data_IF_929170453326
#
_entry.id   IF_929170453326
#
_cell.length_a   1.000
_cell.length_b   1.000
_cell.length_c   1.000
_cell.angle_alpha   90.00
_cell.angle_beta   90.00
_cell.angle_gamma   90.00
#
_symmetry.space_group_name_H-M   'P 1'
#
loop_
_entity.id
_entity.type
_entity.pdbx_description
1 polymer ?
#
# COMPACT_ATOMS: atom_id res chain seq x y z
N UNK A 1 1.32 -5.56 -11.51
CA UNK A 1 -0.23 -4.37 -11.35
C UNK A 1 -1.18 -5.19 -12.06
N UNK A 2 -1.23 -5.95 -13.43
CA UNK A 2 -3.00 -6.18 -14.08
C UNK A 2 -3.43 -7.14 -13.11
N UNK A 3 -2.54 -8.31 -12.70
CA UNK A 3 -2.85 -9.34 -11.91
C UNK A 3 -3.25 -8.62 -10.25
N UNK A 4 -3.06 -8.15 -10.00
CA UNK A 4 -3.67 -7.55 -8.43
C UNK A 4 -4.51 -6.39 -9.09
N UNK A 5 -4.84 -5.99 -9.71
CA UNK A 5 -6.29 -5.64 -10.38
C UNK A 5 -7.15 -6.36 -10.46
N UNK A 6 -7.11 -7.54 -11.19
CA UNK A 6 -7.64 -8.47 -11.26
C UNK A 6 -8.58 -9.30 -9.97
N UNK A 7 -7.67 -9.70 -9.04
CA UNK A 7 -7.82 -10.04 -7.78
C UNK A 7 -8.62 -9.30 -7.35
N UNK A 8 -8.44 -7.31 -7.21
CA UNK A 8 -9.07 -6.32 -6.88
C UNK A 8 -11.29 -6.70 -7.16
N UNK A 9 -10.86 -7.30 -8.23
CA UNK A 9 -12.42 -7.72 -8.89
C UNK A 9 -13.25 -8.45 -8.28
N UNK A 10 -12.53 -9.25 -8.07
CA UNK A 10 -13.31 -10.98 -7.29
C UNK A 10 -14.16 -10.64 -6.61
N UNK A 11 -15.52 -11.02 -6.44
CA UNK A 11 -16.77 -10.53 -5.53
C UNK A 11 -17.61 -9.79 -5.69
N UNK A 12 -18.59 -9.31 -4.79
CA UNK A 12 -19.76 -8.55 -5.49
C UNK A 12 -19.59 -7.42 -6.09
N UNK A 13 -20.50 -6.61 -6.78
CA UNK A 13 -20.18 -5.80 -7.81
C UNK A 13 -20.91 -4.76 -6.64
N UNK A 14 -20.25 -3.35 -6.22
CA UNK A 14 -20.43 -2.12 -5.00
C UNK A 14 -21.90 -2.12 -5.24
N UNK A 15 -22.41 -2.08 -6.46
CA UNK A 15 -23.56 -1.21 -6.74
C UNK A 15 -24.69 -2.28 -7.33
N UNK A 16 -24.20 -3.29 -8.63
CA UNK A 16 -25.44 -4.41 -8.59
C UNK A 16 -25.47 -5.61 -7.85
N UNK A 17 -24.78 -5.45 -6.69
CA UNK A 17 -24.36 -6.81 -6.21
C UNK A 17 -24.13 -8.40 -6.71
N UNK A 18 -23.99 -7.82 -7.70
CA UNK A 18 -23.68 -9.03 -8.96
C UNK A 18 -22.46 -10.01 -8.88
N UNK A 19 -22.15 -11.38 -8.34
CA UNK A 19 -21.12 -11.90 -8.06
C UNK A 19 -20.16 -11.99 -9.22
N UNK A 20 -19.35 -11.72 -9.16
CA UNK A 20 -18.21 -11.96 -10.23
C UNK A 20 -16.96 -12.31 -9.53
N UNK A 21 -16.93 -13.62 -10.81
CA UNK A 21 -15.76 -14.45 -10.36
C UNK A 21 -15.74 -15.61 -9.26
N UNK A 22 -16.86 -15.51 -8.36
CA UNK A 22 -16.82 -15.86 -7.42
C UNK A 22 -17.04 -17.78 -7.35
N UNK A 23 -17.54 -17.86 -8.22
CA UNK A 23 -17.25 -19.55 -8.63
C UNK A 23 -18.77 -20.14 -7.92
N UNK A 24 -19.41 -19.46 -7.52
CA UNK A 24 -20.47 -20.30 -6.45
C UNK A 24 -19.96 -20.44 -5.03
N UNK A 25 -19.06 -19.58 -5.00
CA UNK A 25 -18.60 -19.60 -3.46
C UNK A 25 -19.27 -18.57 -2.42
N UNK A 26 -19.57 -18.48 -1.58
CA UNK A 26 -20.66 -17.62 -0.85
C UNK A 26 -18.97 -16.89 0.08
N UNK A 27 -18.08 -17.30 0.36
CA UNK A 27 -16.84 -16.86 0.74
C UNK A 27 -16.32 -15.94 -0.29
N UNK A 28 -16.33 -15.99 -1.84
CA UNK A 28 -15.62 -15.14 -2.82
C UNK A 28 -17.13 -13.91 -2.96
N UNK A 29 -17.80 -14.26 -3.02
CA UNK A 29 -18.68 -13.04 -2.88
C UNK A 29 -18.63 -11.90 -1.62
N UNK A 30 -17.58 -12.13 -1.09
CA UNK A 30 -17.48 -10.91 0.03
C UNK A 30 -16.21 -10.86 -0.29
N UNK A 31 -15.99 -10.79 -1.56
CA UNK A 31 -14.56 -10.31 -2.10
C UNK A 31 -13.18 -11.02 -1.59
N UNK A 32 -12.21 -10.94 -2.09
CA UNK A 32 -10.95 -11.46 -1.18
C UNK A 32 -10.10 -10.50 -0.20
N UNK A 33 -10.47 -10.70 1.45
CA UNK A 33 -9.53 -9.74 2.16
C UNK A 33 -8.07 -9.33 1.51
N UNK A 34 -7.80 -8.38 1.56
CA UNK A 34 -6.17 -8.16 1.44
C UNK A 34 -5.53 -7.95 2.40
N UNK A 35 -5.58 -8.08 3.40
CA UNK A 35 -5.05 -8.85 4.89
C UNK A 35 -4.40 -10.40 4.76
N UNK A 36 -5.13 -11.38 4.36
CA UNK A 36 -4.48 -12.56 4.08
C UNK A 36 -3.64 -12.46 2.76
N UNK A 37 -3.66 -11.52 1.79
CA UNK A 37 -2.96 -11.58 0.85
C UNK A 37 -1.65 -11.23 1.04
N UNK A 38 -1.65 -9.88 1.43
CA UNK A 38 -0.29 -9.16 2.26
C UNK A 38 0.24 -9.85 3.46
N UNK A 39 -0.44 -10.13 4.39
CA UNK A 39 0.69 -11.52 5.39
C UNK A 39 1.32 -12.69 4.37
N UNK A 40 0.27 -13.24 3.48
CA UNK A 40 0.95 -14.24 2.25
C UNK A 40 1.94 -13.92 1.37
N UNK A 41 2.20 -12.21 0.32
CA UNK A 41 2.94 -11.76 -0.07
C UNK A 41 3.90 -11.50 0.62
N UNK A 42 3.94 -11.37 1.82
CA UNK A 42 5.14 -10.91 2.67
C UNK A 42 5.88 -11.58 3.47
N UNK A 43 4.71 -11.92 4.42
CA UNK A 43 5.16 -12.50 5.79
C UNK A 43 5.38 -14.14 5.11
N UNK A 44 4.65 -14.96 4.86
CA UNK A 44 4.85 -16.35 4.22
C UNK A 44 5.73 -16.36 3.19
N UNK A 45 5.69 -15.45 1.91
CA UNK A 45 6.58 -15.87 1.17
C UNK A 45 7.99 -16.25 1.15
N UNK A 46 8.32 -14.32 2.56
CA UNK A 46 9.63 -14.65 3.61
C UNK A 46 9.88 -15.65 4.05
N UNK A 47 9.40 -16.29 4.81
CA UNK A 47 9.69 -17.53 5.42
C UNK A 47 9.74 -18.53 4.54
N UNK A 48 9.31 -18.83 3.19
CA UNK A 48 9.69 -19.60 2.23
C UNK A 48 10.89 -19.54 1.56
N UNK A 49 11.28 -18.08 0.98
CA UNK A 49 12.66 -18.27 0.52
C UNK A 49 13.65 -18.03 1.61
N UNK A 50 13.67 -18.04 3.35
CA UNK A 50 14.49 -17.87 4.10
C UNK A 50 14.61 -19.06 4.31
N UNK A 51 13.75 -20.37 4.24
CA UNK A 51 14.02 -21.77 4.54
C UNK A 51 15.22 -22.35 3.59
N UNK A 52 14.39 -21.99 2.44
CA UNK A 52 15.41 -22.05 0.90
C UNK A 52 16.22 -21.92 1.01
N UNK A 53 17.30 -20.68 1.54
CA UNK A 53 18.27 -20.27 1.56
C UNK A 53 19.04 -20.85 3.21
N UNK A 54 18.71 -21.15 3.66
CA UNK A 54 19.02 -21.98 5.12
C UNK A 54 19.01 -23.61 4.69
N UNK A 55 18.06 -24.24 3.86
CA UNK A 55 18.20 -25.26 3.13
C UNK A 55 19.40 -25.11 1.85
N UNK A 56 20.00 -24.58 1.06
CA UNK A 56 20.51 -24.20 0.41
C UNK A 56 22.05 -23.72 1.37
N UNK A 57 22.23 -23.49 1.94
CA UNK A 57 23.42 -23.50 3.16
C UNK A 57 23.70 -21.96 2.94
N UNK A 58 22.77 -20.81 2.01
CA UNK A 58 23.57 -19.63 1.45
C UNK A 58 22.91 -18.67 2.61
N UNK A 59 22.68 -18.86 3.59
CA UNK A 59 22.60 -18.27 4.46
C UNK A 59 23.88 -17.35 5.38
N UNK A 60 23.37 -15.94 5.26
CA UNK A 60 24.78 -15.77 6.07
C UNK A 60 23.91 -14.90 7.31
N UNK A 61 24.25 -15.01 8.48
CA UNK A 61 24.33 -14.23 9.93
C UNK A 61 24.97 -12.77 9.96
N UNK A 62 24.45 -12.35 9.11
CA UNK A 62 24.61 -10.71 9.17
C UNK A 62 24.46 -10.45 10.99
N UNK A 63 25.70 -10.31 11.72
CA UNK A 63 25.62 -9.49 13.13
C UNK A 63 24.74 -8.26 13.05
N UNK A 64 23.65 -7.76 13.24
CA UNK A 64 22.53 -6.91 13.29
C UNK A 64 23.22 -6.25 14.71
N UNK A 65 23.68 -4.49 14.37
CA UNK A 65 23.95 -3.56 15.26
C UNK A 65 23.05 -2.42 15.36
N UNK A 66 22.12 -2.50 16.47
CA UNK A 66 21.99 -1.19 16.42
C UNK A 66 22.80 0.27 16.13
N UNK A 67 22.46 0.98 15.35
CA UNK A 67 22.95 2.27 15.13
C UNK A 67 22.09 3.81 14.94
N UNK A 68 21.84 4.47 15.93
CA UNK A 68 21.06 5.53 15.87
C UNK A 68 21.51 6.39 14.98
N UNK A 69 21.17 7.27 13.81
CA UNK A 69 21.49 8.24 12.57
C UNK A 69 22.07 8.89 13.66
N UNK A 70 23.03 9.93 13.28
CA UNK A 70 23.41 11.06 14.01
C UNK A 70 22.87 12.54 13.92
N UNK A 71 22.33 13.10 14.42
CA UNK A 71 21.57 14.57 13.90
C UNK A 71 21.75 15.16 12.75
N UNK A 72 23.24 15.18 12.39
CA UNK A 72 23.80 15.58 10.92
C UNK A 72 23.33 14.40 10.11
N UNK A 73 22.99 13.44 9.81
CA UNK A 73 22.69 12.26 9.02
C UNK A 73 21.35 12.45 8.93
N UNK A 74 20.46 12.79 9.98
CA UNK A 74 19.61 13.12 9.69
C UNK A 74 19.03 14.31 8.99
N UNK A 75 20.01 15.36 9.26
CA UNK A 75 19.84 16.80 8.62
C UNK A 75 19.66 16.61 7.31
N UNK A 76 20.81 16.06 6.36
CA UNK A 76 21.02 15.66 5.43
C UNK A 76 20.19 15.07 4.51
N UNK A 77 18.81 14.31 4.94
CA UNK A 77 18.25 13.85 4.49
C UNK A 77 16.72 14.90 4.76
N UNK A 78 17.21 15.99 4.84
CA UNK A 78 16.06 16.81 4.93
C UNK A 78 15.28 17.25 3.70
N UNK A 79 15.67 17.18 2.92
CA UNK A 79 15.11 17.52 1.21
C UNK A 79 14.16 16.14 1.39
N UNK A 80 14.42 15.07 1.32
CA UNK A 80 14.01 13.90 0.73
C UNK A 80 12.50 13.80 2.34
N UNK A 81 12.98 14.00 3.56
CA UNK A 81 11.62 14.60 3.86
C UNK A 81 10.89 15.21 4.02
N UNK A 82 11.19 16.67 3.39
CA UNK A 82 10.06 17.65 2.67
C UNK A 82 9.16 16.84 1.49
N UNK A 83 10.23 16.84 0.55
CA UNK A 83 9.66 15.96 -0.50
C UNK A 83 8.52 15.09 -0.30
N UNK A 84 8.57 14.11 0.51
CA UNK A 84 7.79 12.64 1.12
C UNK A 84 6.78 13.40 1.73
N UNK A 85 7.06 13.98 2.47
CA UNK A 85 5.71 14.90 3.78
C UNK A 85 5.00 15.59 2.63
N UNK A 86 5.29 16.08 1.59
CA UNK A 86 4.48 16.95 0.48
C UNK A 86 3.57 15.88 -0.42
N UNK A 87 4.33 14.65 -0.54
CA UNK A 87 3.33 13.72 -1.35
C UNK A 87 2.82 12.79 -0.34
N UNK A 88 2.90 12.54 0.46
CA UNK A 88 1.98 12.17 1.94
C UNK A 88 0.87 12.74 2.42
N UNK A 89 1.36 14.10 1.88
CA UNK A 89 -0.06 15.61 2.20
C UNK A 89 -1.03 15.45 0.92
N UNK A 90 -0.68 15.43 0.05
CA UNK A 90 -1.30 15.50 -1.32
C UNK A 90 -2.04 13.62 -1.67
N UNK A 91 -1.27 13.08 -1.17
CA UNK A 91 -2.12 11.26 -1.51
C UNK A 91 -2.96 11.17 -0.17
N UNK A 92 -2.99 11.96 0.53
CA UNK A 92 -4.06 12.00 1.86
C UNK A 92 -5.14 12.10 1.60
N UNK A 93 -5.04 13.77 1.13
CA UNK A 93 -6.17 14.70 0.56
C UNK A 93 -6.81 13.42 -0.19
N UNK A 94 -6.76 12.62 -1.14
CA UNK A 94 -7.33 11.90 -2.03
C UNK A 94 -7.93 10.78 -1.45
N UNK A 95 -9.28 10.78 -1.34
CA UNK A 95 -10.08 9.62 -1.20
C UNK A 95 -10.01 8.31 -1.55
N UNK A 96 -9.39 7.26 -0.66
CA UNK A 96 -9.37 5.81 -1.06
C UNK A 96 -7.87 5.40 -1.56
N UNK A 97 -7.00 6.57 -1.69
CA UNK A 97 -5.52 6.18 -1.95
C UNK A 97 -4.19 5.57 -0.83
N UNK A 98 -5.19 6.31 0.44
CA UNK A 98 -4.34 5.66 1.52
C UNK A 98 -3.05 6.21 1.84
N UNK A 99 -2.50 5.78 2.84
CA UNK A 99 -0.69 6.06 3.31
C UNK A 99 -0.32 4.81 2.40
N UNK A 100 -0.74 4.06 2.46
CA UNK A 100 0.50 2.74 1.40
C UNK A 100 0.87 3.54 0.57
N UNK A 101 0.06 3.91 -0.47
CA UNK A 101 0.22 4.18 -2.08
C UNK A 101 1.04 5.59 -1.74
N UNK A 102 0.78 6.46 -0.64
CA UNK A 102 1.95 7.16 -0.44
C UNK A 102 2.83 6.75 -0.50
N UNK A 103 3.67 6.04 0.59
CA UNK A 103 5.04 5.33 0.80
C UNK A 103 5.49 4.95 -0.79
N UNK A 104 4.62 4.22 -1.28
CA UNK A 104 5.23 3.68 -2.44
C UNK A 104 5.72 4.72 -3.36
N UNK A 105 4.84 5.71 -3.45
CA UNK A 105 5.36 6.51 -4.42
C UNK A 105 6.21 7.23 -3.93
N UNK A 106 6.51 7.85 -2.87
CA UNK A 106 7.46 8.94 -2.05
C UNK A 106 9.06 7.40 -2.26
N UNK A 107 8.77 6.42 -1.90
CA UNK A 107 10.10 5.48 -2.26
C UNK A 107 10.53 5.62 -3.57
N UNK A 108 9.55 4.96 -4.56
CA UNK A 108 9.86 5.50 -5.82
C UNK A 108 10.45 6.87 -6.41
N UNK A 109 10.09 8.17 -5.73
CA UNK A 109 10.85 9.27 -6.37
C UNK A 109 11.71 9.71 -5.24
N UNK A 110 11.97 8.60 -4.02
CA UNK A 110 13.51 8.75 -3.93
C UNK A 110 14.92 7.85 -4.52
N UNK A 111 14.09 6.85 -4.96
CA UNK A 111 15.01 6.02 -5.68
C UNK A 111 15.42 7.25 -7.03
N UNK A 112 14.62 7.54 -7.59
CA UNK A 112 14.63 8.72 -9.03
C UNK A 112 15.35 9.86 -8.96
N UNK A 113 15.50 10.43 -7.10
CA UNK A 113 16.07 11.58 -7.20
C UNK A 113 17.26 11.53 -6.77
N UNK A 114 17.35 9.95 -6.18
CA UNK A 114 18.99 9.91 -5.66
C UNK A 114 20.47 9.98 -6.67
N UNK A 115 20.87 10.29 -6.58
CA UNK A 115 22.81 9.82 -7.01
C UNK A 115 23.07 8.46 -7.20
N UNK A 116 22.87 8.06 -6.19
CA UNK A 116 23.31 6.25 -5.97
C UNK A 116 21.93 5.24 -6.01
N UNK A 117 21.08 5.34 -7.16
CA UNK A 117 19.70 4.69 -7.19
C UNK A 117 20.18 2.96 -6.98
N UNK A 118 20.99 2.37 -7.27
CA UNK A 118 21.24 1.06 -6.50
C UNK A 118 21.77 0.87 -5.40
N UNK A 119 21.74 1.81 -4.58
CA UNK A 119 21.94 1.50 -3.04
C UNK A 119 20.25 1.11 -2.57
N UNK A 120 19.35 1.75 -2.92
CA UNK A 120 18.02 1.38 -2.37
C UNK A 120 17.80 -0.17 -2.33
N UNK A 121 17.04 -0.70 -1.39
CA UNK A 121 16.90 -2.04 -1.43
C UNK A 121 17.91 -2.67 -0.78
N UNK A 122 18.88 -2.02 -0.35
CA UNK A 122 20.72 -2.23 0.23
C UNK A 122 21.00 -1.98 1.40
N UNK A 123 19.84 -1.49 1.77
CA UNK A 123 19.85 -0.50 3.48
C UNK A 123 20.24 0.84 3.11
N UNK A 124 19.70 1.54 2.25
CA UNK A 124 19.86 2.94 2.20
C UNK A 124 18.53 3.61 3.03
N UNK A 125 18.95 4.55 3.69
CA UNK A 125 18.22 5.07 4.50
C UNK A 125 17.17 5.87 4.02
N UNK A 126 17.93 6.71 2.82
CA UNK A 126 16.95 7.45 2.66
C UNK A 126 15.49 6.89 1.97
N UNK A 127 15.60 5.77 1.70
CA UNK A 127 14.23 5.11 1.15
C UNK A 127 13.22 4.83 2.01
N UNK A 128 13.89 4.67 3.44
CA UNK A 128 12.79 3.83 4.62
C UNK A 128 12.34 5.59 5.02
N UNK A 129 13.17 6.36 5.10
CA UNK A 129 12.43 7.55 5.79
C UNK A 129 12.29 8.37 4.51
N UNK A 130 12.05 8.49 3.05
CA UNK A 130 10.92 8.79 2.58
C UNK A 130 9.39 7.91 2.50
N UNK A 131 10.04 6.75 2.61
CA UNK A 131 8.39 5.86 2.55
C UNK A 131 7.82 6.07 3.71
N UNK A 132 8.32 6.32 4.72
CA UNK A 132 7.80 6.47 6.37
C UNK A 132 7.09 7.83 6.87
N UNK A 133 7.95 9.23 6.24
CA UNK A 133 7.43 10.27 6.27
C UNK A 133 6.41 10.40 5.41
N UNK A 134 5.63 9.92 3.97
CA UNK A 134 4.93 9.67 3.28
C UNK A 134 3.82 9.38 4.37
N UNK A 135 3.83 7.93 4.76
CA UNK A 135 2.69 7.45 5.31
C UNK A 135 2.55 7.69 6.60
N UNK A 136 3.31 8.73 7.73
CA UNK A 136 2.70 9.77 8.45
C UNK A 136 2.18 10.92 8.09
N UNK A 137 2.68 11.68 6.86
CA UNK A 137 2.12 12.68 6.76
C UNK A 137 0.67 12.44 5.96
N UNK A 138 0.48 11.30 5.06
CA UNK A 138 -1.01 10.98 4.66
C UNK A 138 -1.85 10.25 5.30
N UNK A 139 -1.47 10.03 6.56
CA UNK A 139 -2.41 9.72 7.50
C UNK A 139 -2.77 10.73 7.84
N UNK A 140 -2.36 11.87 8.48
CA UNK A 140 -2.85 12.79 8.93
C UNK A 140 -3.63 13.94 8.32
N UNK A 141 -3.21 13.84 6.88
CA UNK A 141 -3.91 14.68 5.28
C UNK A 141 -5.50 13.71 5.64
N UNK A 142 -5.23 12.33 5.86
CA UNK A 142 -6.46 11.68 4.91
C UNK A 142 -7.56 11.72 6.29
N UNK A 143 -7.28 12.79 7.32
CA UNK A 143 -8.49 13.06 8.49
C UNK A 143 -9.48 14.58 7.74
N UNK A 144 -9.01 14.89 7.02
CA UNK A 144 -9.07 16.13 6.06
C UNK A 144 -10.39 15.72 5.40
N UNK A 145 -10.53 14.95 4.11
CA UNK A 145 -11.71 14.42 3.76
C UNK A 145 -12.12 13.58 4.65
N UNK A 146 -12.11 12.56 5.24
CA UNK A 146 -12.79 12.34 6.70
C UNK A 146 -13.93 13.19 7.29
N UNK A 147 -13.41 14.32 7.71
CA UNK A 147 -13.93 15.24 8.88
C UNK A 147 -14.81 16.26 7.57
N UNK A 148 -14.29 16.69 6.80
CA UNK A 148 -14.71 17.92 6.02
C UNK A 148 -16.16 17.17 4.78
N UNK A 149 -15.93 16.02 4.97
CA UNK A 149 -16.86 15.40 3.43
C UNK A 149 -17.58 13.99 4.32
N UNK A 150 -17.15 13.35 5.22
CA UNK A 150 -17.73 11.91 5.47
C UNK A 150 -17.08 11.00 4.43
N UNK A 151 -15.94 11.31 3.73
CA UNK A 151 -15.21 10.36 3.05
C UNK A 151 -14.04 9.60 3.53
N UNK A 152 -13.83 8.26 3.81
CA UNK A 152 -12.58 7.86 4.01
C UNK A 152 -11.48 8.07 2.87
N UNK A 153 -10.57 8.29 3.79
CA UNK A 153 -9.20 8.51 2.85
C UNK A 153 -8.31 6.99 2.84
N UNK A 154 -8.49 5.88 3.69
CA UNK A 154 -8.02 4.67 3.61
C UNK A 154 -8.63 4.12 4.67
N UNK A 155 -8.16 2.52 4.44
CA UNK A 155 -8.56 1.54 5.81
C UNK A 155 -8.90 2.19 7.06
N UNK A 156 -7.58 2.65 7.48
CA UNK A 156 -7.96 3.69 8.83
C UNK A 156 -8.78 4.44 9.28
N UNK A 157 -9.10 5.30 8.20
CA UNK A 157 -10.36 6.34 8.47
C UNK A 157 -11.64 5.60 7.93
N UNK A 158 -11.72 4.54 7.17
CA UNK A 158 -12.91 3.94 7.12
C UNK A 158 -13.39 3.03 8.56
N UNK A 159 -12.35 2.64 9.24
CA UNK A 159 -12.77 2.63 10.71
C UNK A 159 -12.87 3.55 11.49
N UNK A 160 -12.36 4.21 11.75
CA UNK A 160 -13.01 5.35 12.22
C UNK A 160 -14.08 6.17 11.79
N UNK A 161 -14.60 6.13 10.69
CA UNK A 161 -16.43 6.58 10.63
C UNK A 161 -17.17 5.30 11.20
N UNK A 162 -17.07 4.24 11.79
CA UNK A 162 -17.90 3.60 12.49
C UNK A 162 -17.20 3.77 13.69
N UNK A 163 -16.32 4.38 14.47
CA UNK A 163 -16.18 4.19 15.86
C UNK A 163 -16.96 5.79 15.86
N UNK A 164 -17.07 6.96 14.95
CA UNK A 164 -17.55 7.65 15.27
C UNK A 164 -19.31 7.64 15.29
N UNK A 165 -20.01 6.92 14.65
CA UNK A 165 -21.02 6.28 14.45
C UNK A 165 -21.72 5.86 15.84
N UNK A 166 -20.26 4.90 16.27
CA UNK A 166 -20.88 4.11 17.77
C UNK A 166 -21.41 5.43 18.66
N UNK A 167 -20.71 6.52 18.63
CA UNK A 167 -20.66 7.57 19.47
C UNK A 167 -21.42 8.78 19.33
N UNK A 168 -22.70 7.81 18.05
CA UNK A 168 -23.69 9.31 17.85
C UNK A 168 -23.02 10.40 17.22
N UNK A 169 -22.15 10.36 16.38
CA UNK A 169 -21.14 11.75 15.86
C UNK A 169 -21.46 11.93 14.52
N UNK A 170 -21.86 12.69 13.65
CA UNK A 170 -22.22 12.93 12.24
C UNK A 170 -21.06 13.35 12.07
N UNK A 171 -20.61 12.78 11.03
CA UNK A 171 -19.22 12.69 10.29
C UNK A 171 -19.53 14.05 9.02
N UNK A 172 -18.95 15.26 8.63
CA UNK A 172 -19.36 16.08 6.91
C UNK A 172 -18.84 17.20 7.76
N UNK A 173 -19.49 18.09 6.73
CA UNK A 173 -19.09 19.87 6.87
C UNK A 173 -18.99 20.22 7.95
N UNK A 174 -20.66 19.97 8.63
CA UNK A 174 -20.56 20.74 10.04
C UNK A 174 -20.04 20.21 11.43
N UNK A 175 -19.19 19.30 11.05
CA UNK A 175 -18.53 18.76 12.75
C UNK A 175 -17.39 19.55 12.77
N UNK A 176 -17.18 21.03 12.04
CA UNK A 176 -16.47 21.70 12.93
C UNK A 176 -16.92 22.53 13.24
N UNK A 177 -18.48 22.36 13.39
CA UNK A 177 -19.51 23.71 14.48
C UNK A 177 -20.10 22.69 15.55
N UNK A 178 -20.45 21.63 15.25
CA UNK A 178 -21.23 20.72 16.65
C UNK A 178 -20.69 20.24 17.08
N UNK A 179 -19.23 19.55 16.81
CA UNK A 179 -18.20 18.73 17.73
C UNK A 179 -17.09 19.42 17.43
N UNK A 180 -16.85 20.46 17.25
CA UNK A 180 -15.40 21.70 17.20
C UNK A 180 -14.41 21.45 18.54
N UNK A 181 -15.17 20.91 20.13
CA UNK A 181 -14.15 20.63 21.16
C UNK A 181 -13.51 19.30 20.61
N UNK A 182 -14.52 18.64 19.89
CA UNK A 182 -13.68 16.38 20.20
C UNK A 182 -12.80 17.25 18.77
N UNK A 183 -12.86 17.70 17.86
CA UNK A 183 -12.30 18.05 16.46
C UNK A 183 -10.62 18.18 16.57
N UNK A 184 -10.80 19.09 17.88
CA UNK A 184 -9.13 19.43 18.53
C UNK A 184 -8.60 18.63 19.26
N UNK A 185 -9.62 17.80 20.17
CA UNK A 185 -9.24 16.67 21.27
C UNK A 185 -8.60 15.72 19.73
N UNK A 186 -8.83 15.52 18.80
CA UNK A 186 -8.38 14.35 17.68
C UNK A 186 -7.17 14.75 17.37
N UNK A 187 -6.96 16.18 16.43
CA UNK A 187 -6.03 16.65 16.40
C UNK A 187 -4.92 16.65 17.73
N UNK A 188 -5.19 17.01 18.67
CA UNK A 188 -3.77 16.96 19.58
C UNK A 188 -3.71 15.53 19.97
N UNK A 189 -4.71 14.69 20.19
CA UNK A 189 -4.10 12.83 20.49
C UNK A 189 -3.03 12.52 18.89
N UNK A 190 -3.51 13.04 17.45
CA UNK A 190 -2.41 12.45 16.45
C UNK A 190 -1.16 13.03 17.14
N UNK A 191 -0.97 14.10 17.50
CA UNK A 191 -0.02 14.96 17.36
C UNK A 191 0.87 14.30 18.77
N UNK A 192 0.20 14.08 20.05
CA UNK A 192 0.92 13.67 21.07
C UNK A 192 1.29 12.07 20.56
N UNK A 193 -0.01 11.36 19.78
CA UNK A 193 0.92 9.63 19.62
C UNK A 193 1.97 10.05 18.78
N UNK A 194 2.04 11.36 17.72
CA UNK A 194 3.41 10.70 16.81
C UNK A 194 4.59 11.21 17.68
N UNK A 195 4.41 11.75 18.65
CA UNK A 195 5.38 12.66 20.15
C UNK A 195 5.84 10.74 20.70
N UNK A 196 4.85 10.34 21.71
CA UNK A 196 4.90 9.02 21.91
C UNK A 196 5.50 7.80 21.09
N UNK A 197 5.21 7.63 19.47
CA UNK A 197 5.38 6.95 18.84
C UNK A 197 7.39 7.14 18.53
N UNK A 198 7.81 8.42 18.40
CA UNK A 198 8.88 8.67 18.40
C UNK A 198 9.93 8.51 20.04
N UNK A 199 9.30 8.52 20.80
CA UNK A 199 9.70 8.32 21.86
C UNK A 199 9.91 6.32 22.21
N UNK A 200 8.82 5.73 21.96
CA UNK A 200 8.70 4.32 22.09
C UNK A 200 9.53 3.47 21.32
N UNK A 201 9.96 4.57 19.72
CA UNK A 201 10.43 3.87 18.47
C UNK A 201 11.88 3.86 19.05
N UNK A 202 12.64 5.04 19.71
CA UNK A 202 13.57 5.19 20.01
C UNK A 202 13.69 3.47 21.22
N UNK A 203 12.97 3.39 21.80
CA UNK A 203 13.35 2.26 22.94
C UNK A 203 13.35 1.02 22.30
N UNK A 204 12.10 0.73 21.97
CA UNK A 204 11.82 -0.66 20.72
C UNK A 204 12.68 -1.14 19.72
N UNK A 205 13.50 0.28 19.62
CA UNK A 205 14.65 -0.11 18.47
C UNK A 205 15.52 -1.33 18.92
N UNK A 206 16.02 -0.84 20.64
CA UNK A 206 17.01 -1.97 21.32
C UNK A 206 16.51 -3.48 21.35
N UNK A 207 14.92 -3.30 21.67
CA UNK A 207 13.92 -4.28 21.75
C UNK A 207 13.73 -5.26 20.09
N UNK A 208 13.63 -4.57 19.68
CA UNK A 208 13.66 -5.58 18.32
C UNK A 208 14.97 -6.32 17.34
N UNK A 209 16.15 -5.76 17.91
CA UNK A 209 17.62 -5.99 17.61
C UNK A 209 17.98 -7.13 18.54
N UNK A 210 16.78 -7.65 19.33
CA UNK A 210 17.23 -8.66 19.96
C UNK A 210 16.40 -10.24 19.68
N UNK A 211 15.33 -9.71 19.35
CA UNK A 211 14.36 -10.61 18.51
C UNK A 211 14.92 -11.25 17.14
N UNK A 212 15.81 -10.23 16.39
CA UNK A 212 16.35 -10.56 14.95
C UNK A 212 17.17 -11.72 15.20
N UNK A 213 17.74 -11.61 16.47
CA UNK A 213 18.82 -12.98 16.97
C UNK A 213 18.58 -14.15 16.79
N UNK A 214 17.18 -14.21 17.31
CA UNK A 214 16.26 -15.34 17.39
C UNK A 214 16.64 -15.68 15.87
N UNK A 215 17.82 -17.01 15.94
CA UNK A 215 17.24 -18.37 14.53
C UNK A 215 16.50 -18.26 14.20
N UNK A 216 16.85 -18.40 12.43
CA UNK A 216 15.71 -18.57 11.83
C UNK A 216 14.38 -19.83 12.08
N UNK A 217 15.22 -21.09 12.55
CA UNK A 217 14.21 -22.22 12.69
C UNK A 217 13.34 -22.02 13.72
N UNK A 218 13.85 -21.13 14.66
CA UNK A 218 12.74 -20.70 15.83
C UNK A 218 11.64 -19.55 14.92
N UNK A 219 11.90 -18.40 14.38
CA UNK A 219 11.36 -17.43 14.39
C UNK A 219 10.13 -17.66 12.98
N UNK A 220 10.58 -18.73 12.25
CA UNK A 220 9.71 -18.76 11.41
C UNK A 220 8.12 -19.48 11.65
N UNK A 221 7.97 -20.45 12.13
CA UNK A 221 6.94 -21.46 12.80
C UNK A 221 6.56 -20.29 13.49
N UNK A 222 6.97 -19.27 14.66
CA UNK A 222 6.30 -18.30 15.37
C UNK A 222 5.58 -17.35 14.25
N UNK A 223 6.26 -16.85 13.03
CA UNK A 223 5.52 -15.54 12.25
C UNK A 223 4.67 -16.52 11.25
N UNK A 224 4.83 -18.02 10.87
CA UNK A 224 3.41 -18.75 10.72
C UNK A 224 2.28 -19.13 11.67
N UNK A 225 2.43 -19.35 13.11
CA UNK A 225 1.76 -19.46 13.63
C UNK A 225 0.67 -17.78 13.92
N UNK A 226 1.21 -16.99 14.18
CA UNK A 226 0.36 -15.17 14.34
C UNK A 226 0.28 -15.05 13.13
N UNK A 227 0.54 -15.08 12.00
CA UNK A 227 0.19 -14.64 10.38
C UNK A 227 -1.41 -15.86 10.54
N UNK A 228 -1.21 -16.84 10.80
CA UNK A 228 -2.42 -17.71 11.05
C UNK A 228 -3.03 -17.73 11.61
N UNK A 229 -3.24 -17.11 12.61
CA UNK A 229 -3.99 -16.78 13.76
C UNK A 229 -4.49 -15.17 13.69
N UNK A 230 -3.74 -14.22 13.26
CA UNK A 230 -3.88 -12.99 13.07
C UNK A 230 -4.86 -13.31 11.51
N UNK A 231 -4.71 -14.18 10.83
CA UNK A 231 -5.71 -13.92 9.40
C UNK A 231 -6.92 -14.43 9.80
N UNK A 232 -7.12 -15.17 10.45
CA UNK A 232 -8.03 -16.50 10.83
C UNK A 232 -9.26 -15.42 12.12
N UNK A 233 -8.97 -15.10 12.90
CA UNK A 233 -9.17 -13.72 14.29
C UNK A 233 -10.08 -12.58 13.21
N UNK A 234 -9.38 -11.70 11.69
CA UNK A 234 -10.53 -11.29 11.41
C UNK A 234 -11.61 -11.23 11.05
N UNK A 235 -12.10 -12.41 10.07
CA UNK A 235 -13.17 -12.99 9.69
C UNK A 235 -13.71 -14.26 10.23
N UNK A 236 -13.28 -14.52 11.15
CA UNK A 236 -12.94 -16.29 11.63
C UNK A 236 -13.38 -17.46 10.66
N UNK A 237 -12.68 -16.57 9.35
CA UNK A 237 -12.66 -17.53 8.28
C UNK A 237 -11.35 -18.49 7.87
N UNK A 238 -11.70 -19.82 8.07
CA UNK A 238 -10.60 -20.79 7.52
C UNK A 238 -10.23 -20.81 5.84
N UNK A 239 -10.98 -20.54 4.89
CA UNK A 239 -10.72 -19.66 3.71
C UNK A 239 -9.94 -18.83 4.08
N UNK A 240 -9.48 -17.48 4.37
CA UNK A 240 -8.77 -16.78 4.57
C UNK A 240 -7.43 -17.27 4.98
N UNK A 241 -6.96 -18.06 5.65
CA UNK A 241 -5.91 -18.40 6.09
C UNK A 241 -5.43 -19.61 4.59
N UNK A 242 -6.13 -20.48 3.92
CA UNK A 242 -5.90 -20.92 2.87
C UNK A 242 -5.75 -19.74 1.87
N UNK A 243 -6.24 -18.58 1.55
CA UNK A 243 -5.90 -17.73 0.63
C UNK A 243 -4.26 -16.95 1.47
N UNK A 244 -3.94 -16.93 2.59
CA UNK A 244 -2.90 -16.42 2.85
C UNK A 244 -1.64 -17.56 2.53
N UNK A 245 -2.10 -18.61 2.64
CA UNK A 245 -0.84 -19.61 2.35
C UNK A 245 -0.18 -19.70 1.22
N UNK A 246 -1.64 -19.87 0.23
CA UNK A 246 -1.42 -19.86 -1.83
C UNK A 246 -1.05 -18.55 -1.95
N UNK A 247 -0.69 -17.30 -1.42
CA UNK A 247 -0.49 -16.08 -1.67
C UNK A 247 0.81 -15.90 -1.57
N UNK A 248 1.07 -16.47 -0.34
CA UNK A 248 2.76 -17.06 0.21
C UNK A 248 3.55 -17.77 -0.80
N UNK A 249 2.72 -18.86 -1.22
CA UNK A 249 3.55 -20.09 -2.27
C UNK A 249 3.71 -19.03 -3.60
N UNK A 250 2.75 -18.26 -3.96
CA UNK A 250 2.85 -17.28 -5.39
C UNK A 250 3.99 -16.33 -5.01
N UNK A 251 3.76 -15.85 -4.03
CA UNK A 251 4.86 -14.60 -3.77
C UNK A 251 6.43 -15.05 -3.61
N UNK A 252 6.29 -16.27 -2.90
CA UNK A 252 7.58 -17.27 -3.36
C UNK A 252 7.98 -17.29 -4.68
N UNK A 253 7.43 -18.07 -5.66
CA UNK A 253 7.23 -18.02 -7.24
C UNK A 253 7.30 -16.62 -7.67
N UNK A 254 7.08 -15.27 -7.55
CA UNK A 254 7.16 -14.41 -8.31
C UNK A 254 8.25 -13.72 -7.79
N UNK A 255 9.12 -13.87 -6.44
CA UNK A 255 10.56 -13.51 -6.44
C UNK A 255 11.25 -14.50 -6.75
N UNK A 256 11.37 -15.81 -6.63
CA UNK A 256 12.06 -16.68 -7.74
C UNK A 256 12.25 -16.26 -8.85
N UNK A 257 11.05 -15.22 -9.44
CA UNK A 257 11.24 -15.27 -11.18
C UNK A 257 10.80 -13.94 -11.23
N UNK A 258 11.54 -13.16 -10.39
CA UNK A 258 11.68 -11.60 -10.07
C UNK A 258 10.69 -10.82 -10.61
N UNK A 259 9.27 -10.98 -10.04
CA UNK A 259 8.22 -10.17 -10.66
C UNK A 259 7.62 -9.64 -9.33
N UNK A 260 7.49 -8.81 -9.15
CA UNK A 260 7.55 -7.57 -8.26
C UNK A 260 6.17 -7.87 -7.43
N UNK A 261 6.11 -8.19 -5.98
CA UNK A 261 5.11 -8.08 -4.99
C UNK A 261 4.77 -6.90 -4.87
N UNK A 262 5.36 -6.06 -4.64
CA UNK A 262 4.42 -4.40 -4.84
C UNK A 262 3.40 -4.36 -5.53
N UNK A 263 3.93 -4.06 -7.06
CA UNK A 263 3.07 -3.83 -7.93
C UNK A 263 2.05 -4.90 -8.09
N UNK A 264 1.75 -6.29 -7.20
CA UNK A 264 0.62 -6.98 -7.01
C UNK A 264 -0.37 -6.02 -5.99
N UNK A 265 0.18 -5.63 -4.61
CA UNK A 265 -0.51 -5.32 -3.90
C UNK A 265 -0.99 -4.14 -4.02
N UNK A 266 -0.37 -3.20 -4.74
CA UNK A 266 -0.39 -1.89 -5.20
C UNK A 266 -1.41 -1.83 -6.27
N UNK A 267 -1.79 -3.13 -7.28
CA UNK A 267 -2.94 -3.47 -8.52
C UNK A 267 -4.14 -4.18 -7.50
N UNK A 268 -4.16 -4.56 -6.73
CA UNK A 268 -5.51 -4.61 -5.40
C UNK A 268 -5.84 -4.05 -4.89
N UNK A 269 -5.35 -2.95 -4.19
CA UNK A 269 -5.84 -1.56 -3.76
C UNK A 269 -6.49 -0.63 -4.98
N UNK A 270 -5.08 -0.47 -6.11
CA UNK A 270 -5.84 0.16 -6.87
C UNK A 270 -7.53 0.01 -7.44
N UNK A 271 -7.14 -1.48 -7.41
CA UNK A 271 -8.44 -2.41 -8.28
C UNK A 271 -9.72 -2.33 -7.22
N UNK A 272 -9.29 -2.30 -6.45
CA UNK A 272 -10.94 -2.29 -4.68
C UNK A 272 -11.52 -0.71 -5.12
N UNK A 273 -10.07 0.12 -4.81
CA UNK A 273 -10.67 1.30 -4.90
C UNK A 273 -11.35 1.93 -6.17
N UNK A 274 -11.02 2.12 -7.05
CA UNK A 274 -11.12 2.23 -8.50
C UNK A 274 -12.39 1.58 -8.66
N UNK A 275 -12.86 0.19 -8.82
CA UNK A 275 -14.15 -0.26 -8.98
C UNK A 275 -15.30 1.03 -7.99
N UNK A 276 -14.83 1.05 -6.82
CA UNK A 276 -15.77 1.35 -5.92
C UNK A 276 -16.16 3.01 -6.44
N UNK A 277 -14.81 3.62 -6.72
CA UNK A 277 -15.21 5.20 -7.53
C UNK A 277 -15.69 4.91 -8.49
N UNK A 278 -15.79 4.06 -9.62
CA UNK A 278 -15.90 4.36 -11.05
C UNK A 278 -17.29 3.85 -10.65
N UNK A 279 -17.92 2.82 -9.77
CA UNK A 279 -19.90 2.59 -9.85
C UNK A 279 -20.29 3.89 -8.75
N UNK A 280 -19.64 4.00 -8.15
CA UNK A 280 -20.32 5.48 -7.64
C UNK A 280 -20.06 6.44 -8.53
N UNK A 281 -19.32 6.90 -9.54
CA UNK A 281 -19.57 7.93 -10.54
C UNK A 281 -20.65 7.41 -11.47
N UNK A 282 -20.74 5.90 -11.95
CA UNK A 282 -21.45 5.59 -12.80
C UNK A 282 -23.06 5.84 -12.50
N UNK A 283 -23.15 5.65 -10.95
CA UNK A 283 -24.75 6.02 -10.48
C UNK A 283 -25.06 7.22 -10.71
N UNK A 284 -24.05 8.01 -10.40
CA UNK A 284 -24.66 9.60 -10.15
C UNK A 284 -24.43 10.14 -11.57
N UNK A 285 -24.19 9.36 -13.06
CA UNK A 285 -24.51 9.89 -13.74
C UNK A 285 -25.91 8.84 -14.97
N UNK A 286 -26.44 8.16 -13.99
CA UNK A 286 -27.49 7.46 -14.58
C UNK A 286 -26.64 6.23 -15.53
N UNK A 287 -25.85 5.87 -15.23
CA UNK A 287 -25.15 4.51 -16.08
C UNK A 287 -24.63 5.13 -17.58
N UNK A 288 -24.49 6.43 -17.68
CA UNK A 288 -24.12 6.98 -18.79
C UNK A 288 -22.38 7.48 -18.98
N UNK A 289 -22.08 6.48 -20.02
CA UNK A 289 -20.61 7.19 -20.10
C UNK A 289 -20.36 8.28 -20.80
N UNK A 290 -21.53 9.06 -21.73
CA UNK A 290 -20.95 10.36 -21.76
C UNK A 290 -21.08 11.34 -20.51
N UNK A 291 -21.87 10.68 -19.31
CA UNK A 291 -22.49 11.68 -18.49
C UNK A 291 -21.08 11.83 -17.54
N UNK A 292 -20.38 10.80 -17.87
CA UNK A 292 -18.73 11.00 -17.20
C UNK A 292 -17.59 12.16 -17.69
N UNK A 293 -18.09 12.91 -18.66
CA UNK A 293 -17.44 13.69 -19.19
C UNK A 293 -18.31 15.34 -19.16
N UNK A 294 -20.12 15.33 -18.59
CA UNK A 294 -20.13 16.50 -18.54
C UNK A 294 -19.57 17.23 -17.57
N UNK A 295 -18.36 17.58 -16.75
CA UNK A 295 -18.06 18.30 -15.65
C UNK A 295 -16.45 18.79 -16.57
N UNK A 296 -16.17 19.86 -16.69
CA UNK A 296 -14.66 20.11 -17.01
C UNK A 296 -13.74 19.65 -16.60
N UNK A 297 -13.66 18.99 -15.04
CA UNK A 297 -13.03 18.31 -14.21
C UNK A 297 -12.87 16.86 -14.28
N UNK A 298 -13.69 16.59 -14.52
CA UNK A 298 -13.84 15.02 -14.97
C UNK A 298 -13.75 14.76 -16.52
N UNK A 299 -13.96 15.71 -17.30
CA UNK A 299 -13.30 15.31 -18.85
C UNK A 299 -12.02 15.60 -18.61
N UNK A 300 -11.21 16.09 -18.08
CA UNK A 300 -9.81 16.63 -17.94
C UNK A 300 -9.12 15.70 -17.35
N UNK A 301 -9.86 14.97 -15.75
CA UNK A 301 -8.66 13.83 -15.59
C UNK A 301 -9.29 12.97 -16.39
N UNK A 302 -10.32 12.26 -17.14
CA UNK A 302 -9.55 11.25 -17.98
C UNK A 302 -9.13 11.19 -19.38
N UNK A 303 -9.76 12.13 -19.93
CA UNK A 303 -8.59 12.51 -21.15
C UNK A 303 -7.36 12.91 -20.70
N UNK A 304 -6.45 13.00 -19.88
CA UNK A 304 -5.09 13.57 -18.97
C UNK A 304 -5.15 11.82 -18.69
N UNK A 305 -5.83 10.84 -18.50
CA UNK A 305 -5.55 9.50 -17.76
C UNK A 305 -5.20 8.71 -18.94
N UNK A 306 -6.26 9.18 -20.56
CA UNK A 306 -6.21 8.19 -21.47
C UNK A 306 -4.46 8.55 -22.35
N UNK A 307 -4.42 10.08 -22.18
CA UNK A 307 -3.16 10.78 -22.45
C UNK A 307 -1.97 9.94 -21.93
N UNK A 308 -2.03 10.00 -21.10
CA UNK A 308 -0.91 9.01 -20.20
C UNK A 308 -0.45 7.92 -20.24
N UNK A 309 -1.67 6.86 -20.35
CA UNK A 309 -1.57 5.64 -20.77
C UNK A 309 -1.23 5.36 -22.49
N UNK A 310 -1.62 6.31 -23.00
CA UNK A 310 -1.01 6.02 -24.34
C UNK A 310 0.21 6.71 -24.43
N UNK A 311 0.86 7.30 -24.11
CA UNK A 311 2.25 8.16 -24.34
C UNK A 311 3.44 7.01 -23.06
N UNK A 312 2.33 6.21 -22.39
CA UNK A 312 3.54 5.17 -21.70
C UNK A 312 3.78 4.05 -22.31
N UNK A 313 2.24 3.52 -23.35
CA UNK A 313 2.37 2.32 -24.53
C UNK A 313 3.56 2.71 -25.45
N UNK A 314 3.01 4.10 -25.73
CA UNK A 314 3.86 4.96 -27.55
C UNK A 314 5.76 4.33 -27.01
N UNK A 315 5.72 5.20 -25.63
CA UNK A 315 7.00 4.94 -25.12
C UNK A 315 7.88 3.46 -25.12
N UNK A 316 6.64 2.37 -24.70
CA UNK A 316 7.17 1.24 -24.25
C UNK A 316 7.12 0.74 -25.71
N UNK A 317 6.51 0.83 -27.07
CA UNK A 317 6.63 0.07 -28.11
C UNK A 317 7.88 0.82 -28.80
N UNK A 318 8.01 1.90 -28.67
CA UNK A 318 9.68 2.79 -29.31
C UNK A 318 10.61 2.02 -28.49
N UNK A 319 10.66 1.34 -27.16
CA UNK A 319 11.78 1.15 -26.58
C UNK A 319 12.06 0.07 -27.64
N UNK A 320 11.13 -1.15 -27.72
CA UNK A 320 10.63 -2.57 -28.07
C UNK A 320 10.96 -2.35 -29.78
N UNK A 321 10.92 -1.67 -30.09
CA UNK A 321 11.41 -1.40 -31.37
C UNK A 321 12.98 -0.91 -31.77
N UNK A 322 13.08 -0.37 -31.08
CA UNK A 322 14.53 -0.15 -30.97
C UNK A 322 15.21 -0.97 -30.72
N UNK A 323 14.81 -2.20 -29.38
CA UNK A 323 15.74 -3.44 -28.92
C UNK A 323 15.83 -4.51 -30.30
N UNK A 324 14.51 -4.18 -31.10
CA UNK A 324 14.56 -5.44 -32.08
C UNK A 324 14.83 -4.84 -33.24
N UNK A 325 15.74 -3.64 -33.39
CA UNK A 325 16.20 -2.98 -34.81
C UNK A 325 17.48 -3.12 -34.20
N UNK A 326 17.91 -3.05 -32.86
CA UNK A 326 19.74 -3.42 -32.84
C UNK A 326 19.75 -4.97 -32.59
N UNK A 327 19.22 -5.61 -32.80
CA UNK A 327 19.32 -6.78 -32.30
C UNK A 327 18.90 -7.22 -33.78
N UNK A 328 18.29 -7.21 -34.82
CA UNK A 328 18.57 -7.05 -36.17
C UNK A 328 19.93 -6.55 -36.77
N UNK A 329 20.82 -5.49 -36.23
CA UNK A 329 22.00 -5.24 -36.84
C UNK A 329 23.45 -5.68 -36.29
N UNK A 330 23.28 -6.65 -35.07
CA UNK A 330 23.96 -7.57 -34.64
C UNK A 330 23.85 -8.85 -35.52
N UNK A 331 22.95 -9.70 -35.78
CA UNK A 331 22.89 -10.93 -36.46
C UNK A 331 23.16 -10.37 -37.85
N UNK A 332 23.15 -9.28 -38.42
CA UNK A 332 24.18 -8.63 -39.83
C UNK A 332 25.20 -8.63 -39.93
N UNK A 333 26.03 -8.43 -38.70
CA UNK A 333 26.84 -8.02 -38.41
C UNK A 333 28.06 -9.29 -37.93
#
# INVERSE_FOLDING_TARGET
LLFGLFLGTIGQDPVGATPRFTFGSLYLSGGISFVPLILGFFAVAEVFIQGHRVATGTHSSSSVSVSYPSLLEFWSMKIAVVRSAVIGWFCGLLPGVGATLAAFISYNEAVRWSKEPEKFGKGEPEGVVAAETANNAATGAAMIPLLALGLPGGALTAIMIGVFNMHDMEIGPLIMVEAHDLVWVLFASIFWASVAILALGVVEAKGIVHLLRIPFPILAPCILIFATIGTYALRASIVDVYVMFGAGILGFLMRKTNYSIPAVVMGLILGQIGENVFSQAMVMVDYSVIGLFDTWVSAGCLLGGVLTIFFLLYRRLKSLYLIVHYLEECIYH
#
